data_IF_618158135499
#
_entry.id   IF_618158135499
#
_cell.length_a   1.000
_cell.length_b   1.000
_cell.length_c   1.000
_cell.angle_alpha   90.00
_cell.angle_beta   90.00
_cell.angle_gamma   90.00
#
_symmetry.space_group_name_H-M   'P 1'
#
loop_
_entity.id
_entity.type
_entity.pdbx_description
1 polymer ?
#
# COMPACT_ATOMS: atom_id res chain seq x y z
N UNK A 1 -18.27 18.99 -10.55
CA UNK A 1 -19.15 18.02 -11.63
C UNK A 1 -20.08 17.27 -10.47
N UNK A 2 -21.06 16.42 -11.71
CA UNK A 2 -21.79 15.49 -11.01
C UNK A 2 -21.31 13.72 -11.12
N UNK A 3 -20.96 12.93 -10.42
CA UNK A 3 -20.75 11.89 -10.50
C UNK A 3 -21.91 11.02 -10.13
N UNK A 4 -22.01 9.96 -11.23
CA UNK A 4 -23.40 8.79 -10.44
C UNK A 4 -22.19 7.35 -11.23
N UNK A 5 -22.34 6.62 -9.70
CA UNK A 5 -22.25 5.54 -9.70
C UNK A 5 -23.16 4.63 -9.53
N UNK A 6 -23.40 3.20 -10.40
CA UNK A 6 -24.18 2.24 -10.68
C UNK A 6 -23.60 1.23 -10.42
N UNK A 7 -23.56 -0.39 -9.87
CA UNK A 7 -22.92 -1.22 -10.28
C UNK A 7 -24.27 -2.32 -10.62
N UNK A 8 -24.12 -3.39 -11.53
CA UNK A 8 -24.80 -3.84 -12.17
C UNK A 8 -25.32 -5.49 -10.65
N UNK A 9 -24.34 -5.44 -9.71
CA UNK A 9 -24.34 -6.50 -8.91
C UNK A 9 -23.73 -5.73 -7.66
N UNK A 10 -24.51 -6.39 -6.50
CA UNK A 10 -24.39 -5.76 -5.37
C UNK A 10 -22.60 -6.06 -4.86
N UNK A 11 -21.95 -4.73 -4.49
CA UNK A 11 -20.91 -4.86 -3.83
C UNK A 11 -20.66 -5.18 -2.38
N UNK A 12 -20.31 -5.38 -1.87
CA UNK A 12 -19.50 -4.76 0.11
C UNK A 12 -18.94 -3.72 -0.31
N UNK A 13 -18.46 -2.91 1.08
CA UNK A 13 -17.19 -1.97 0.91
C UNK A 13 -16.31 -2.52 -0.17
N UNK A 14 -15.87 -1.93 -0.85
CA UNK A 14 -14.96 -1.96 -1.81
C UNK A 14 -14.11 -0.72 -2.74
N UNK A 15 -12.85 -0.96 -3.12
CA UNK A 15 -12.03 0.00 -3.82
C UNK A 15 -12.50 0.14 -5.38
N UNK A 16 -12.63 1.47 -5.86
CA UNK A 16 -13.14 1.13 -7.20
C UNK A 16 -12.36 2.75 -8.22
N UNK A 17 -12.44 2.66 -9.37
CA UNK A 17 -11.47 3.66 -9.81
C UNK A 17 -12.59 4.85 -10.95
N UNK A 18 -12.57 5.66 -10.75
CA UNK A 18 -13.41 6.44 -11.44
C UNK A 18 -12.20 7.45 -12.67
N UNK A 19 -12.61 7.47 -13.70
CA UNK A 19 -11.85 8.40 -14.84
C UNK A 19 -11.62 9.58 -13.86
N UNK A 20 -10.38 10.59 -14.92
CA UNK A 20 -10.37 11.65 -14.18
C UNK A 20 -11.26 12.64 -14.68
N UNK A 21 -11.54 13.86 -14.30
CA UNK A 21 -12.62 14.98 -14.92
C UNK A 21 -11.32 15.54 -15.92
N UNK A 22 -11.99 15.89 -17.15
CA UNK A 22 -11.43 16.80 -18.01
C UNK A 22 -10.63 17.73 -17.46
N UNK A 23 -9.55 18.15 -17.44
CA UNK A 23 -8.57 19.12 -17.18
C UNK A 23 -8.21 19.25 -15.62
N UNK A 24 -8.69 17.66 -15.03
CA UNK A 24 -8.64 17.96 -13.19
C UNK A 24 -7.27 17.25 -12.86
N UNK A 25 -5.93 17.85 -12.56
CA UNK A 25 -4.38 17.06 -11.88
C UNK A 25 -4.49 16.94 -10.69
N UNK A 26 -5.44 17.36 -9.73
CA UNK A 26 -5.82 17.71 -8.35
C UNK A 26 -5.22 16.21 -8.06
N UNK A 27 -4.29 16.11 -6.51
CA UNK A 27 -4.10 14.75 -6.37
C UNK A 27 -4.94 13.89 -5.62
N UNK A 28 -6.20 14.87 -4.85
CA UNK A 28 -7.16 14.13 -4.79
C UNK A 28 -8.60 14.90 -5.19
N UNK A 29 -9.97 14.28 -5.30
CA UNK A 29 -11.22 14.27 -5.10
C UNK A 29 -12.27 14.54 -3.86
N UNK A 30 -12.78 15.44 -3.44
CA UNK A 30 -13.71 15.48 -2.36
C UNK A 30 -15.20 14.66 -3.00
N UNK A 31 -15.72 14.03 -2.98
CA UNK A 31 -17.24 13.41 -3.17
C UNK A 31 -18.15 13.83 -2.24
N UNK A 32 -18.77 14.47 -2.39
CA UNK A 32 -20.25 14.11 -1.18
C UNK A 32 -21.39 13.53 -1.89
N UNK A 33 -21.65 12.58 -1.59
CA UNK A 33 -23.40 12.27 -1.44
C UNK A 33 -24.15 13.59 -1.21
N UNK A 34 -25.63 13.16 -1.80
CA UNK A 34 -26.90 13.46 -1.51
C UNK A 34 -27.35 13.56 0.26
N UNK A 35 -27.08 12.74 0.92
CA UNK A 35 -27.01 12.66 2.23
C UNK A 35 -26.11 13.19 2.86
N UNK A 36 -25.29 13.69 2.52
CA UNK A 36 -23.58 14.51 2.79
C UNK A 36 -22.60 13.19 3.40
N UNK A 37 -22.65 12.10 2.70
CA UNK A 37 -21.45 11.28 3.18
C UNK A 37 -20.22 12.22 2.31
N UNK A 38 -19.11 11.69 2.71
CA UNK A 38 -17.82 12.48 1.99
C UNK A 38 -16.76 11.14 2.12
N UNK A 39 -16.52 11.08 0.58
CA UNK A 39 -15.41 9.94 0.04
C UNK A 39 -14.38 10.70 -0.41
N UNK A 40 -12.93 10.37 -0.58
CA UNK A 40 -12.12 11.01 -1.07
C UNK A 40 -11.60 9.71 -1.91
N UNK A 41 -11.60 10.38 -3.20
CA UNK A 41 -10.63 9.44 -4.36
C UNK A 41 -9.10 10.04 -4.29
N UNK A 42 -8.42 9.15 -4.82
CA UNK A 42 -7.00 9.76 -4.91
C UNK A 42 -6.83 9.24 -6.08
N UNK A 43 -6.13 10.13 -6.46
CA UNK A 43 -5.15 10.20 -8.29
C UNK A 43 -4.03 9.22 -8.44
N UNK A 44 -4.77 8.19 -9.27
CA UNK A 44 -3.30 7.38 -10.08
C UNK A 44 -2.39 8.45 -10.57
N UNK A 45 -0.79 8.20 -10.28
CA UNK A 45 0.08 9.40 -9.96
C UNK A 45 0.20 9.09 -11.97
N UNK A 46 0.39 7.79 -12.42
CA UNK A 46 0.47 7.25 -13.96
C UNK A 46 -0.50 7.77 -14.76
N UNK A 47 -1.99 7.57 -14.57
CA UNK A 47 -2.63 7.11 -15.29
C UNK A 47 -3.76 8.63 -15.07
N UNK A 48 -5.01 8.87 -15.86
CA UNK A 48 -6.21 9.47 -15.80
C UNK A 48 -7.39 8.80 -14.77
N UNK A 49 -7.01 8.46 -13.79
CA UNK A 49 -7.29 7.67 -13.04
C UNK A 49 -7.87 7.85 -11.29
N UNK A 50 -9.06 7.76 -10.38
CA UNK A 50 -9.14 8.01 -9.10
C UNK A 50 -9.35 7.13 -9.12
N UNK A 51 -8.76 6.82 -7.35
CA UNK A 51 -9.47 5.49 -7.13
C UNK A 51 -9.93 6.08 -5.97
N UNK A 52 -11.25 5.31 -4.99
CA UNK A 52 -12.24 5.42 -4.31
C UNK A 52 -12.50 4.25 -3.32
N UNK A 53 -12.65 4.25 -2.02
CA UNK A 53 -13.17 3.26 -1.10
C UNK A 53 -14.65 3.88 -1.15
N UNK A 54 -15.86 2.98 -1.93
CA UNK A 54 -17.01 2.68 -1.32
C UNK A 54 -17.70 2.00 -0.25
N UNK A 55 -18.64 2.77 0.16
CA UNK A 55 -19.54 1.84 0.99
C UNK A 55 -20.26 0.57 0.35
N UNK A 56 -21.21 0.01 1.12
CA UNK A 56 -21.76 -0.87 0.36
C UNK A 56 -23.01 -0.66 -0.60
N UNK A 57 -23.06 -1.26 -1.76
CA UNK A 57 -24.13 -0.67 -2.56
C UNK A 57 -24.78 -1.44 -3.11
N UNK A 58 -25.61 -1.48 -3.17
CA UNK A 58 -27.13 -2.69 -3.62
C UNK A 58 -27.25 -2.66 -5.37
N UNK A 59 -27.36 -3.77 -5.71
CA UNK A 59 -27.31 -4.14 -7.53
C UNK A 59 -28.41 -2.97 -7.93
N UNK A 60 -28.42 -1.96 -9.11
CA UNK A 60 -29.19 -1.23 -9.84
C UNK A 60 -29.72 0.18 -8.75
N UNK A 61 -28.96 0.38 -7.75
CA UNK A 61 -29.18 1.80 -6.94
C UNK A 61 -27.74 2.41 -7.18
N UNK A 62 -28.15 3.70 -7.64
CA UNK A 62 -27.07 4.53 -8.37
C UNK A 62 -26.58 5.32 -7.05
N UNK A 63 -25.49 6.20 -7.02
CA UNK A 63 -25.31 6.88 -5.67
C UNK A 63 -24.35 8.16 -6.80
N UNK A 64 -25.42 9.57 -6.47
CA UNK A 64 -24.48 10.40 -7.22
C UNK A 64 -24.00 11.18 -5.98
N UNK A 65 -22.77 11.72 -6.47
CA UNK A 65 -22.09 12.38 -5.53
C UNK A 65 -21.58 13.82 -6.58
N UNK A 66 -21.53 15.21 -5.44
CA UNK A 66 -20.78 16.04 -6.03
C UNK A 66 -20.06 16.09 -5.72
N UNK A 67 -18.51 16.37 -6.31
CA UNK A 67 -17.33 16.02 -6.94
C UNK A 67 -16.84 17.22 -7.11
N UNK A 68 -15.47 17.83 -6.40
CA UNK A 68 -14.67 18.81 -6.12
C UNK A 68 -13.40 18.27 -6.11
N UNK A 69 -12.26 19.35 -6.37
CA UNK A 69 -10.93 18.82 -6.47
C UNK A 69 -10.58 19.89 -4.42
N UNK A 70 -9.85 18.41 -3.82
CA UNK A 70 -9.68 18.69 -2.73
C UNK A 70 -7.78 19.13 -2.56
N UNK A 71 -7.66 20.38 -2.49
CA UNK A 71 -6.84 21.00 -2.63
C UNK A 71 -5.37 20.39 -1.51
N UNK A 72 -5.98 20.20 0.15
CA UNK A 72 -5.26 20.01 1.22
C UNK A 72 -6.10 18.24 1.32
N UNK A 73 -5.51 17.25 0.83
CA UNK A 73 -5.77 16.32 1.70
C UNK A 73 -5.05 15.57 2.32
N UNK A 74 -5.53 15.40 3.75
CA UNK A 74 -5.03 15.10 5.01
C UNK A 74 -5.10 13.84 5.04
N UNK A 75 -3.72 13.71 5.36
CA UNK A 75 -3.31 12.00 5.83
C UNK A 75 -4.12 11.13 6.93
N UNK A 76 -4.68 10.11 6.33
CA UNK A 76 -5.74 9.53 6.90
C UNK A 76 -5.08 9.12 8.35
N UNK A 77 -5.68 9.67 9.50
CA UNK A 77 -5.69 9.98 10.54
C UNK A 77 -4.94 8.39 11.58
N UNK A 78 -4.12 8.51 12.03
CA UNK A 78 -3.14 7.99 12.46
C UNK A 78 -1.83 6.58 11.73
N UNK A 79 -1.99 6.81 10.26
CA UNK A 79 -0.91 6.43 9.58
C UNK A 79 0.05 7.26 9.46
N UNK A 80 1.24 7.14 10.12
CA UNK A 80 2.32 8.22 10.10
C UNK A 80 3.96 7.18 8.83
N UNK A 81 4.72 7.59 8.70
CA UNK A 81 5.67 7.30 8.26
C UNK A 81 7.22 7.95 8.91
N UNK A 82 8.56 7.22 9.27
CA UNK A 82 10.20 7.76 9.19
C UNK A 82 10.81 6.87 8.40
N UNK A 83 11.46 8.26 7.43
CA UNK A 83 12.44 7.00 6.89
C UNK A 83 13.71 7.76 7.03
N UNK A 84 14.14 6.41 6.98
CA UNK A 84 15.81 6.10 7.16
C UNK A 84 16.81 5.37 6.28
N UNK A 85 18.06 6.09 6.40
CA UNK A 85 18.60 5.60 5.61
C UNK A 85 18.71 4.13 4.87
N UNK A 86 18.10 2.76 5.44
CA UNK A 86 17.93 1.61 5.19
C UNK A 86 16.70 0.73 5.46
N UNK A 87 15.76 1.61 6.22
CA UNK A 87 14.40 1.47 6.38
C UNK A 87 13.26 2.21 6.74
N UNK A 88 11.87 1.65 6.74
CA UNK A 88 10.91 2.93 6.75
C UNK A 88 10.03 2.41 7.95
N UNK A 89 10.18 3.23 8.94
CA UNK A 89 9.23 2.68 10.08
C UNK A 89 7.81 3.21 10.02
N UNK A 90 6.92 2.42 10.22
CA UNK A 90 5.38 2.81 9.96
C UNK A 90 4.18 2.50 10.97
N UNK A 91 3.93 3.40 11.57
CA UNK A 91 3.18 3.79 12.84
C UNK A 91 1.74 3.70 12.36
N UNK A 92 0.80 3.35 13.11
CA UNK A 92 -0.43 2.72 12.94
C UNK A 92 -1.30 3.76 14.15
N UNK A 93 -2.13 4.54 14.45
CA UNK A 93 -2.37 5.14 15.65
C UNK A 93 -1.50 5.61 16.73
N UNK A 94 -0.75 6.10 16.46
CA UNK A 94 0.73 6.39 17.24
C UNK A 94 1.38 5.28 17.82
N UNK A 95 1.01 4.29 17.17
CA UNK A 95 1.75 2.11 17.81
C UNK A 95 2.31 2.40 16.52
N UNK A 96 3.56 1.46 17.00
CA UNK A 96 4.33 1.05 15.69
C UNK A 96 3.54 -0.17 15.52
N UNK A 97 3.66 -0.03 13.97
CA UNK A 97 2.87 -0.98 13.22
C UNK A 97 3.83 -2.25 12.37
N UNK A 98 4.74 -1.83 11.74
CA UNK A 98 5.80 -2.13 11.18
C UNK A 98 6.73 -1.71 10.16
N UNK A 99 8.10 -2.50 10.17
CA UNK A 99 9.23 -2.14 9.48
C UNK A 99 9.25 -2.61 8.31
N UNK A 100 9.66 -1.27 7.32
CA UNK A 100 10.17 -2.15 5.79
C UNK A 100 11.53 -2.08 5.40
N UNK A 101 12.45 -2.99 5.79
CA UNK A 101 13.89 -3.08 5.27
C UNK A 101 14.18 -3.00 4.16
N UNK A 102 15.02 -1.97 3.11
CA UNK A 102 15.16 -1.87 1.93
C UNK A 102 17.26 -1.65 1.99
N UNK A 103 18.09 -2.28 3.25
CA UNK A 103 19.24 -2.42 3.03
C UNK A 103 19.60 -3.19 1.92
N UNK A 104 21.23 -2.81 1.90
CA UNK A 104 22.03 -3.91 0.90
C UNK A 104 22.33 -4.84 1.87
N UNK A 105 22.16 -4.65 2.84
CA UNK A 105 23.24 -5.96 4.14
C UNK A 105 22.17 -6.93 3.61
N UNK A 106 21.04 -7.63 2.91
CA UNK A 106 20.35 -8.42 2.83
C UNK A 106 20.20 -8.65 1.01
N UNK A 107 19.75 -10.12 0.41
CA UNK A 107 19.40 -10.07 -0.85
C UNK A 107 18.25 -9.11 -1.09
N UNK A 108 17.24 -9.10 0.24
CA UNK A 108 16.28 -9.09 -0.34
C UNK A 108 15.25 -8.00 0.85
N UNK A 109 14.60 -7.10 0.53
CA UNK A 109 14.06 -6.07 1.52
C UNK A 109 12.79 -6.93 2.37
N UNK A 110 12.79 -6.54 3.29
CA UNK A 110 11.58 -7.26 4.33
C UNK A 110 10.69 -6.26 4.80
N UNK A 111 9.69 -6.50 5.48
CA UNK A 111 8.94 -6.61 6.35
C UNK A 111 8.89 -7.28 7.71
N UNK A 112 9.67 -6.98 8.73
CA UNK A 112 9.82 -7.13 10.01
C UNK A 112 10.09 -6.28 10.94
N UNK A 113 9.32 -6.18 12.20
CA UNK A 113 7.65 -6.33 12.48
C UNK A 113 6.92 -5.86 11.52
N UNK A 114 5.51 -7.13 11.52
CA UNK A 114 4.45 -6.61 11.63
C UNK A 114 3.41 -7.07 12.58
N UNK A 115 3.22 -5.67 13.38
CA UNK A 115 2.69 -5.69 14.85
C UNK A 115 1.08 -5.57 14.82
N UNK A 116 0.82 -6.38 15.95
CA UNK A 116 -0.87 -6.41 15.93
C UNK A 116 -0.65 -4.91 16.93
N UNK A 117 -2.35 -4.87 17.34
CA UNK A 117 -2.59 -3.52 18.11
C UNK A 117 -2.17 -3.78 19.25
N UNK A 118 -1.67 -4.79 20.04
CA UNK A 118 -1.01 -5.17 20.98
C UNK A 118 0.04 -5.10 21.07
N UNK A 119 1.00 -4.98 19.95
CA UNK A 119 2.36 -4.99 19.58
C UNK A 119 2.91 -6.46 19.74
N UNK A 120 2.38 -7.01 19.66
CA UNK A 120 2.50 -8.78 19.24
C UNK A 120 2.97 -8.80 17.80
N UNK A 121 4.12 -9.57 17.88
CA UNK A 121 4.91 -9.90 16.39
C UNK A 121 3.82 -10.97 15.42
N UNK A 122 3.13 -10.43 14.29
CA UNK A 122 2.76 -11.94 14.07
C UNK A 122 3.43 -12.89 12.98
N UNK A 123 5.25 -11.29 12.46
CA UNK A 123 6.24 -12.94 11.99
C UNK A 123 6.78 -13.05 13.39
N UNK A 124 7.58 -14.22 13.10
CA UNK A 124 8.61 -14.78 14.03
C UNK A 124 9.76 -13.51 14.05
N UNK A 125 10.54 -13.88 15.08
CA UNK A 125 11.33 -12.87 15.31
C UNK A 125 12.42 -12.12 14.56
N UNK A 126 12.51 -10.84 14.42
CA UNK A 126 13.55 -10.62 13.60
C UNK A 126 14.92 -11.52 13.92
N UNK A 127 15.33 -11.42 12.32
CA UNK A 127 16.52 -12.07 12.34
C UNK A 127 17.98 -11.60 11.84
N UNK A 128 18.88 -11.44 12.46
CA UNK A 128 20.05 -10.68 11.85
C UNK A 128 20.72 -11.12 10.76
N UNK A 129 21.05 -12.61 10.42
CA UNK A 129 21.52 -13.71 9.52
C UNK A 129 20.46 -14.49 9.16
N UNK A 130 20.93 -15.52 7.99
CA UNK A 130 20.40 -16.75 8.01
C UNK A 130 21.53 -18.00 8.99
N UNK A 131 20.78 -18.56 9.01
CA UNK A 131 21.80 -19.79 9.46
C UNK A 131 21.28 -21.16 9.13
N UNK A 132 22.11 -22.30 9.21
CA UNK A 132 22.07 -23.25 8.26
C UNK A 132 20.66 -24.36 9.13
N UNK A 133 20.41 -25.06 7.91
CA UNK A 133 18.73 -25.27 8.65
C UNK A 133 17.26 -24.19 8.34
N UNK A 134 17.84 -23.16 8.49
CA UNK A 134 16.47 -22.36 8.09
C UNK A 134 16.35 -21.85 6.53
N UNK A 135 14.96 -21.80 6.61
CA UNK A 135 14.61 -21.42 5.31
C UNK A 135 14.66 -20.47 4.70
N UNK A 136 15.13 -19.76 3.39
CA UNK A 136 15.59 -18.56 2.77
C UNK A 136 15.23 -17.07 3.36
N UNK A 137 13.52 -17.86 3.17
CA UNK A 137 12.39 -16.70 3.24
C UNK A 137 11.73 -15.99 4.71
N UNK A 138 12.61 -16.60 5.97
CA UNK A 138 12.20 -16.96 7.10
C UNK A 138 12.52 -15.20 7.92
N UNK A 139 12.86 -14.41 7.13
CA UNK A 139 13.26 -13.15 7.99
C UNK A 139 11.81 -12.37 8.42
N UNK A 140 11.13 -12.66 7.73
CA UNK A 140 10.36 -11.89 7.74
C UNK A 140 8.99 -11.54 6.22
N UNK A 141 8.19 -11.35 6.20
CA UNK A 141 7.29 -10.79 5.06
C UNK A 141 8.15 -10.28 3.39
N UNK A 142 8.53 -10.72 2.99
CA UNK A 142 9.09 -10.23 1.72
C UNK A 142 7.69 -10.76 0.32
N UNK A 143 8.13 -9.59 -0.69
CA UNK A 143 7.46 -9.63 -1.67
C UNK A 143 7.79 -10.04 -3.21
N UNK A 144 8.33 -11.19 -3.29
CA UNK A 144 8.53 -11.61 -4.56
C UNK A 144 8.08 -13.07 -5.44
N UNK A 145 9.06 -12.57 -6.41
CA UNK A 145 9.24 -14.39 -7.03
C UNK A 145 9.68 -15.05 -7.25
N UNK A 146 9.84 -16.59 -7.55
CA UNK A 146 10.62 -17.98 -7.18
C UNK A 146 12.23 -17.50 -8.45
N UNK A 147 11.90 -18.54 -9.14
CA UNK A 147 13.15 -18.65 -9.79
C UNK A 147 12.79 -17.17 -11.15
N UNK A 148 13.68 -16.31 -11.57
CA UNK A 148 13.57 -15.69 -12.94
C UNK A 148 14.52 -15.80 -14.08
N UNK A 149 13.93 -16.68 -14.92
CA UNK A 149 14.97 -17.26 -16.23
C UNK A 149 16.20 -17.98 -15.27
N UNK A 150 16.12 -18.76 -14.27
CA UNK A 150 17.40 -18.76 -13.85
C UNK A 150 17.81 -18.43 -12.64
N UNK A 151 17.65 -17.06 -12.33
CA UNK A 151 17.82 -16.25 -11.05
C UNK A 151 17.11 -16.89 -9.63
N UNK A 152 17.67 -17.39 -8.83
CA UNK A 152 17.11 -17.77 -7.68
C UNK A 152 16.93 -16.44 -6.83
N UNK A 153 15.67 -16.04 -6.75
CA UNK A 153 15.43 -15.01 -5.11
C UNK A 153 14.91 -15.44 -4.61
N UNK A 154 14.71 -16.48 -3.79
CA UNK A 154 14.76 -16.84 -2.99
C UNK A 154 15.84 -17.06 -1.64
N UNK A 155 16.56 -17.46 -2.60
CA UNK A 155 18.10 -17.83 -1.50
C UNK A 155 18.79 -16.46 -0.95
N UNK A 156 19.14 -16.94 0.04
CA UNK A 156 19.90 -16.01 1.15
C UNK A 156 21.78 -16.22 0.97
N UNK A 157 22.30 -16.94 0.29
CA UNK A 157 23.39 -17.49 0.01
C UNK A 157 23.61 -16.70 -1.04
N UNK A 158 24.91 -16.40 -1.30
CA UNK A 158 25.55 -15.73 -2.78
C UNK A 158 26.51 -17.58 -3.78
N UNK A 159 25.31 -17.81 -4.19
CA UNK A 159 25.82 -19.10 -4.72
C UNK A 159 25.44 -18.98 -6.19
N UNK A 160 26.04 -19.84 -7.30
CA UNK A 160 25.55 -19.57 -8.64
C UNK A 160 24.12 -19.46 -8.75
N UNK A 161 23.59 -18.39 -9.79
CA UNK A 161 22.23 -18.19 -9.76
C UNK A 161 21.48 -17.28 -9.02
N UNK A 162 22.50 -17.07 -7.83
CA UNK A 162 21.72 -15.97 -7.21
C UNK A 162 21.16 -14.72 -7.30
N UNK A 163 20.10 -14.60 -6.92
CA UNK A 163 19.26 -13.33 -7.05
C UNK A 163 18.98 -12.00 -5.90
N UNK A 164 19.32 -11.04 -6.63
CA UNK A 164 19.17 -9.85 -5.31
C UNK A 164 18.27 -8.55 -5.75
N UNK A 165 17.40 -7.90 -4.82
CA UNK A 165 16.79 -7.30 -4.85
C UNK A 165 16.94 -5.92 -4.71
N UNK A 166 17.67 -4.61 -5.11
CA UNK A 166 18.32 -3.55 -4.48
C UNK A 166 16.69 -1.99 -5.47
N UNK A 167 16.94 -1.90 -3.91
CA UNK A 167 16.26 -0.56 -4.29
C UNK A 167 16.54 0.79 -4.72
N UNK A 168 16.45 1.06 -5.91
CA UNK A 168 17.04 2.18 -6.37
C UNK A 168 16.38 3.46 -5.91
N UNK A 169 15.42 3.65 -6.23
CA UNK A 169 14.84 5.18 -5.73
C UNK A 169 13.13 4.84 -4.80
N UNK A 170 12.70 5.66 -3.88
CA UNK A 170 11.64 5.35 -3.44
C UNK A 170 11.19 6.85 -2.96
N UNK A 171 10.13 7.22 -3.18
CA UNK A 171 9.17 8.09 -2.77
C UNK A 171 8.00 7.47 -2.05
N UNK A 172 8.24 8.43 -1.08
CA UNK A 172 6.35 7.93 -0.26
C UNK A 172 5.70 9.25 -0.33
N UNK A 173 4.84 8.69 -1.22
CA UNK A 173 3.66 10.10 -0.69
C UNK A 173 3.06 10.53 -0.15
N UNK A 174 2.47 11.53 0.70
CA UNK A 174 2.04 12.47 1.09
C UNK A 174 0.87 12.00 1.52
N UNK A 175 0.41 10.56 2.69
CA UNK A 175 -1.14 10.54 2.99
C UNK A 175 -2.00 11.73 2.90
#
# INVERSE_FOLDING_TARGET
>A
MKLTLSLPRSRTKHLTSISAPEGCEAAALLLVTQDGLQYIAERDPCIPVYYVHLPNLTAGQEMTCDVSPLEEPKAAPGIRHTQENEQVNVTLAGAPFMTFHHSTAYPKPVINPLLTPGGINMLREPMAAYEDGEHPWQRGLTLMQGAINGVDCWNEQNQPGFGCTIQDTMEIGQG
#
